data_IF_354547606988
#
_entry.id   IF_354547606988
#
_cell.length_a   1.000
_cell.length_b   1.000
_cell.length_c   1.000
_cell.angle_alpha   90.00
_cell.angle_beta   90.00
_cell.angle_gamma   90.00
#
_symmetry.space_group_name_H-M   'P 1'
#
loop_
_entity.id
_entity.type
_entity.pdbx_description
1 polymer ?
#
# COMPACT_ATOMS: atom_id res chain seq x y z
N UNK A 1 3.36 -31.59 34.80
CA UNK A 1 2.28 -33.02 35.48
C UNK A 1 0.78 -32.93 34.80
N UNK A 2 1.35 -34.25 33.94
CA UNK A 2 -0.17 -34.18 32.87
C UNK A 2 -0.09 -35.91 32.99
N UNK A 3 0.05 -36.58 33.79
CA UNK A 3 -0.48 -37.79 33.86
C UNK A 3 -1.81 -38.49 33.54
N UNK A 4 -1.76 -39.18 32.60
CA UNK A 4 -3.50 -39.73 32.38
C UNK A 4 -3.26 -40.72 33.20
N UNK A 5 -3.85 -40.94 34.22
CA UNK A 5 -4.24 -42.16 35.30
C UNK A 5 -4.69 -43.48 34.98
N UNK A 6 -3.82 -44.32 34.50
CA UNK A 6 -4.88 -46.12 33.37
C UNK A 6 -4.83 -46.58 35.12
N UNK A 7 -5.55 -46.38 35.78
CA UNK A 7 -6.09 -46.97 37.32
C UNK A 7 -5.26 -48.34 37.17
N UNK A 8 -4.76 -48.78 38.11
CA UNK A 8 -4.30 -49.89 39.12
C UNK A 8 -5.34 -50.79 38.91
N UNK A 9 -5.33 -51.60 37.95
CA UNK A 9 -5.77 -53.06 38.21
C UNK A 9 -5.22 -54.36 37.65
N UNK A 10 -4.94 -54.91 38.59
CA UNK A 10 -3.57 -56.45 38.54
C UNK A 10 -4.51 -57.19 37.14
N UNK A 11 -3.98 -57.96 36.59
CA UNK A 11 -4.43 -59.07 35.88
C UNK A 11 -4.47 -58.94 34.71
N UNK A 12 -3.03 -58.86 33.59
CA UNK A 12 -3.08 -59.51 32.29
C UNK A 12 -3.24 -58.93 31.28
N UNK A 13 -4.34 -57.62 31.13
CA UNK A 13 -4.45 -57.22 30.20
C UNK A 13 -4.45 -55.67 30.08
N UNK A 14 -3.65 -54.64 29.78
CA UNK A 14 -3.53 -53.23 29.69
C UNK A 14 -4.64 -52.79 28.82
N UNK A 15 -5.44 -51.72 29.67
CA UNK A 15 -6.85 -51.43 28.47
C UNK A 15 -5.86 -50.27 27.48
N UNK A 16 -6.46 -50.80 26.62
CA UNK A 16 -5.76 -50.09 25.51
C UNK A 16 -6.86 -48.42 24.84
N UNK A 17 -7.93 -48.27 25.59
CA UNK A 17 -8.50 -46.99 26.07
C UNK A 17 -8.34 -46.37 26.88
N UNK A 18 -8.03 -45.33 26.60
CA UNK A 18 -7.73 -44.38 27.97
C UNK A 18 -8.77 -42.92 27.03
N UNK A 19 -9.79 -42.42 28.33
CA UNK A 19 -10.01 -41.14 27.68
C UNK A 19 -8.98 -40.02 27.47
N UNK A 20 -9.01 -39.24 26.49
CA UNK A 20 -8.43 -37.92 26.25
C UNK A 20 -8.67 -36.99 27.41
N UNK A 21 -8.24 -36.21 28.09
CA UNK A 21 -8.23 -34.68 28.21
C UNK A 21 -8.76 -34.08 27.21
N UNK A 22 -9.33 -33.61 27.37
CA UNK A 22 -9.95 -32.26 25.90
C UNK A 22 -9.63 -31.03 26.36
N UNK A 23 -10.08 -31.05 27.69
CA UNK A 23 -9.36 -29.28 28.09
C UNK A 23 -8.08 -29.03 27.95
N UNK A 24 -6.92 -29.59 27.93
CA UNK A 24 -5.54 -29.06 27.31
C UNK A 24 -5.54 -29.38 26.40
N UNK A 25 -5.94 -30.28 24.91
CA UNK A 25 -6.26 -30.68 23.67
C UNK A 25 -7.50 -29.08 22.79
N UNK A 26 -8.13 -28.69 23.81
CA UNK A 26 -8.74 -27.26 23.26
C UNK A 26 -7.74 -26.03 23.11
N UNK A 27 -6.70 -26.08 24.57
CA UNK A 27 -5.77 -24.78 24.80
C UNK A 27 -5.10 -24.76 23.73
N UNK A 28 -4.60 -26.47 22.95
CA UNK A 28 -3.28 -26.15 22.65
C UNK A 28 -3.95 -25.99 21.14
N UNK A 29 -5.05 -26.47 20.44
CA UNK A 29 -5.77 -25.97 19.43
C UNK A 29 -6.05 -24.54 18.72
N UNK A 30 -6.65 -23.77 20.34
CA UNK A 30 -6.98 -22.68 20.51
C UNK A 30 -5.87 -22.01 19.95
N UNK A 31 -4.50 -21.82 20.92
CA UNK A 31 -3.03 -21.01 20.82
C UNK A 31 -3.10 -21.03 19.23
N UNK A 32 -2.68 -22.46 18.49
CA UNK A 32 -2.03 -22.65 17.26
C UNK A 32 -2.86 -22.01 16.61
N UNK A 33 -4.16 -21.85 16.08
CA UNK A 33 -5.56 -21.37 15.21
C UNK A 33 -4.97 -19.53 15.72
N UNK A 34 -4.36 -19.01 16.91
CA UNK A 34 -4.34 -17.64 17.49
C UNK A 34 -3.16 -17.59 16.65
N UNK A 35 -2.38 -18.16 16.43
CA UNK A 35 -0.70 -18.04 15.64
C UNK A 35 -1.04 -18.28 14.57
N UNK A 36 -1.52 -19.09 13.75
CA UNK A 36 -1.92 -19.12 12.58
C UNK A 36 -2.31 -17.31 11.31
N UNK A 37 -3.50 -16.97 12.43
CA UNK A 37 -4.16 -15.89 12.26
C UNK A 37 -3.55 -14.48 12.10
N UNK A 38 -2.72 -14.18 13.16
CA UNK A 38 -1.72 -13.57 13.37
C UNK A 38 -0.69 -12.68 12.25
N UNK A 39 0.02 -14.27 11.77
CA UNK A 39 1.23 -14.77 10.96
C UNK A 39 0.43 -14.23 9.21
N UNK A 40 -0.88 -14.93 9.33
CA UNK A 40 -1.57 -14.86 7.79
C UNK A 40 -1.99 -12.96 7.78
N UNK A 41 -2.60 -12.33 8.85
CA UNK A 41 -2.44 -10.46 8.46
C UNK A 41 -1.29 -10.26 7.62
N UNK A 42 -0.18 -10.78 8.89
CA UNK A 42 1.37 -10.30 8.58
C UNK A 42 1.93 -10.42 7.41
N UNK A 43 1.23 -11.66 6.28
CA UNK A 43 1.87 -11.72 4.90
C UNK A 43 1.02 -10.20 4.04
N UNK A 44 0.24 -10.23 4.63
CA UNK A 44 -1.20 -8.86 3.59
C UNK A 44 -0.69 -7.29 4.04
N UNK A 45 0.36 -7.15 4.65
CA UNK A 45 1.10 -5.77 4.83
C UNK A 45 2.17 -5.37 4.09
N UNK A 46 2.84 -6.51 3.51
CA UNK A 46 4.24 -6.27 3.00
C UNK A 46 4.09 -6.30 1.48
N UNK A 47 3.16 -5.41 1.27
CA UNK A 47 2.73 -5.50 0.18
C UNK A 47 2.26 -3.92 -0.66
N UNK A 48 3.35 -2.96 -0.17
CA UNK A 48 3.39 -1.87 -0.61
C UNK A 48 4.68 -1.91 -1.59
N UNK A 49 4.20 -1.58 -2.70
CA UNK A 49 5.37 -2.27 -3.77
C UNK A 49 6.38 -1.30 -4.03
N UNK A 50 7.45 -0.97 -2.98
CA UNK A 50 9.02 -0.05 -3.10
C UNK A 50 9.32 -0.92 -4.62
N UNK A 51 9.18 -0.60 -5.53
CA UNK A 51 10.36 -0.79 -6.70
C UNK A 51 10.66 0.53 -7.22
N UNK A 52 12.45 0.23 -7.33
CA UNK A 52 12.74 1.03 -7.57
C UNK A 52 12.69 0.62 -9.13
N UNK A 53 11.79 1.60 -9.88
CA UNK A 53 11.80 1.46 -11.45
C UNK A 53 13.24 1.75 -12.09
N UNK A 54 14.29 0.91 -11.95
CA UNK A 54 15.37 1.20 -12.54
C UNK A 54 15.37 -0.17 -13.94
N UNK A 55 15.65 0.62 -14.83
CA UNK A 55 15.53 0.24 -16.46
C UNK A 55 16.09 -1.18 -16.66
N UNK A 56 16.29 -2.02 -16.17
CA UNK A 56 17.24 -3.37 -16.57
C UNK A 56 17.94 -3.11 -18.20
N UNK A 57 19.47 -4.00 -18.30
CA UNK A 57 20.08 -3.76 -19.58
C UNK A 57 18.88 -4.29 -20.91
N UNK A 58 19.13 -3.85 -22.04
CA UNK A 58 17.55 -4.18 -22.59
C UNK A 58 18.39 -5.24 -23.43
N UNK A 59 17.50 -6.70 -23.13
CA UNK A 59 17.52 -7.78 -24.03
C UNK A 59 17.77 -7.67 -25.77
N UNK A 60 18.83 -8.12 -26.29
CA UNK A 60 19.03 -7.75 -27.39
C UNK A 60 18.58 -8.56 -28.56
N UNK A 61 17.43 -9.23 -28.26
CA UNK A 61 16.71 -9.95 -29.64
C UNK A 61 15.07 -9.76 -29.36
N UNK A 62 14.88 -8.45 -28.59
CA UNK A 62 13.64 -7.60 -28.75
C UNK A 62 13.47 -6.34 -29.65
N UNK A 63 13.02 -5.94 -30.31
CA UNK A 63 12.78 -5.04 -31.55
C UNK A 63 12.28 -3.90 -30.01
N UNK A 64 12.75 -2.81 -29.53
CA UNK A 64 12.47 -1.79 -28.43
C UNK A 64 11.84 -0.92 -29.28
N UNK A 65 10.19 -0.84 -29.37
CA UNK A 65 9.72 0.26 -29.61
C UNK A 65 9.85 1.03 -28.81
N UNK A 66 9.80 2.28 -29.25
CA UNK A 66 10.70 3.47 -28.61
C UNK A 66 8.93 3.36 -27.44
N UNK A 67 8.69 2.81 -26.48
CA UNK A 67 8.07 3.45 -25.74
C UNK A 67 7.94 4.71 -25.08
N UNK A 68 7.53 6.00 -25.81
CA UNK A 68 7.62 7.29 -24.91
C UNK A 68 7.12 6.55 -23.40
N UNK A 69 8.60 7.33 -22.19
CA UNK A 69 8.11 6.70 -21.05
C UNK A 69 6.61 7.28 -20.96
N UNK A 70 5.99 6.61 -19.83
CA UNK A 70 4.47 7.63 -19.33
C UNK A 70 5.14 8.37 -18.64
N UNK A 71 4.03 9.69 -18.41
CA UNK A 71 4.00 10.45 -17.28
C UNK A 71 3.96 10.14 -15.97
N UNK A 72 5.00 10.10 -14.99
CA UNK A 72 4.89 9.78 -13.47
C UNK A 72 5.22 11.31 -12.78
N UNK A 73 4.47 11.66 -11.56
CA UNK A 73 4.23 12.06 -10.86
C UNK A 73 5.09 12.38 -9.58
N UNK A 74 5.85 12.84 -9.26
CA UNK A 74 6.94 12.59 -8.30
C UNK A 74 6.53 13.88 -7.01
N UNK A 75 6.12 13.45 -6.16
CA UNK A 75 5.78 14.47 -4.93
C UNK A 75 6.91 14.07 -4.13
N UNK A 76 7.24 15.34 -3.86
CA UNK A 76 8.62 15.22 -2.52
C UNK A 76 7.99 16.25 -1.78
N UNK A 77 8.52 15.70 -0.14
CA UNK A 77 7.68 16.52 0.90
C UNK A 77 9.07 16.78 1.83
N UNK A 78 8.74 18.32 1.34
CA UNK A 78 10.01 19.20 2.52
C UNK A 78 9.63 19.32 3.52
N UNK A 79 10.31 20.80 4.20
CA UNK A 79 10.10 21.10 5.36
C UNK A 79 8.69 22.12 5.57
N UNK A 80 8.84 23.17 4.63
CA UNK A 80 8.35 23.86 4.41
C UNK A 80 7.40 23.97 3.15
N UNK A 81 7.46 22.85 2.07
CA UNK A 81 6.51 23.26 0.81
C UNK A 81 6.19 21.59 0.39
N UNK A 82 5.85 21.25 -0.27
CA UNK A 82 5.24 20.31 -1.41
C UNK A 82 5.78 19.88 -2.95
N UNK A 83 6.38 19.43 -3.21
CA UNK A 83 7.21 19.99 -4.64
C UNK A 83 6.76 18.87 -5.80
N UNK A 84 5.59 19.31 -6.77
CA UNK A 84 4.93 18.43 -7.73
C UNK A 84 5.60 18.52 -8.61
N UNK A 85 6.45 17.45 -9.40
CA UNK A 85 7.06 17.22 -10.45
C UNK A 85 6.80 16.23 -11.25
N UNK A 86 6.21 16.49 -12.17
CA UNK A 86 5.63 15.40 -13.54
C UNK A 86 7.08 15.36 -14.45
N UNK A 87 7.53 14.13 -14.51
CA UNK A 87 8.44 13.53 -15.27
C UNK A 87 8.13 12.96 -16.57
N UNK A 88 9.02 12.73 -17.42
CA UNK A 88 8.54 11.71 -18.99
C UNK A 88 10.19 11.29 -18.65
N UNK A 89 10.39 10.18 -18.20
CA UNK A 89 11.50 8.96 -18.41
C UNK A 89 12.71 10.23 -17.98
N UNK A 90 13.73 10.82 -18.11
CA UNK A 90 14.22 11.56 -17.37
C UNK A 90 13.99 13.04 -17.79
N UNK A 91 13.04 13.40 -18.33
CA UNK A 91 12.58 14.42 -18.44
C UNK A 91 11.88 15.66 -17.52
N UNK A 92 11.82 16.64 -16.80
CA UNK A 92 10.63 17.59 -16.27
C UNK A 92 10.01 17.91 -17.35
N UNK A 93 8.48 17.43 -16.91
CA UNK A 93 7.36 17.95 -17.72
C UNK A 93 7.10 19.60 -16.94
N UNK A 94 6.39 19.09 -16.08
CA UNK A 94 6.20 20.39 -15.10
C UNK A 94 6.83 20.14 -13.78
N UNK A 95 7.03 21.20 -13.05
CA UNK A 95 7.15 21.32 -11.01
C UNK A 95 6.51 22.97 -10.81
N UNK A 96 5.93 22.25 -9.86
CA UNK A 96 4.70 23.34 -8.98
C UNK A 96 5.26 22.88 -7.68
N UNK A 97 5.36 23.99 -7.04
CA UNK A 97 5.64 24.41 -5.07
C UNK A 97 4.50 24.58 -4.90
N UNK A 98 3.88 23.84 -3.61
CA UNK A 98 2.69 24.39 -2.39
C UNK A 98 3.32 24.75 -1.31
N UNK A 99 3.17 25.70 -0.81
CA UNK A 99 3.33 25.59 0.68
C UNK A 99 2.60 24.82 1.79
N UNK A 100 3.41 24.66 2.30
CA UNK A 100 3.08 23.59 3.82
C UNK A 100 2.71 24.72 4.28
N UNK A 101 1.36 24.08 5.02
CA UNK A 101 0.52 24.66 5.84
C UNK A 101 1.35 24.19 7.52
N UNK A 102 1.05 24.99 8.07
CA UNK A 102 1.69 24.49 9.43
C UNK A 102 0.97 24.00 10.39
N UNK A 103 1.57 22.40 10.43
CA UNK A 103 0.42 21.95 11.32
C UNK A 103 0.42 21.76 13.29
N UNK A 104 -0.25 22.22 13.67
CA UNK A 104 -0.09 22.02 15.11
C UNK A 104 0.13 20.50 15.67
N UNK A 105 1.07 20.08 16.45
CA UNK A 105 1.44 18.94 17.05
C UNK A 105 0.64 18.06 17.63
N UNK A 106 -0.64 18.87 18.02
CA UNK A 106 -1.84 18.18 18.67
C UNK A 106 -2.95 18.24 17.88
N UNK A 107 -3.07 18.15 16.26
CA UNK A 107 -3.98 17.83 15.79
C UNK A 107 -4.00 16.59 15.38
N UNK A 108 -5.50 16.06 15.75
CA UNK A 108 -5.45 14.20 15.94
C UNK A 108 -5.66 13.97 14.33
N UNK A 109 -6.47 15.14 13.19
CA UNK A 109 -6.69 15.35 12.04
C UNK A 109 -5.76 16.14 11.51
N UNK A 110 -5.01 16.26 10.28
CA UNK A 110 -4.68 16.81 9.50
C UNK A 110 -4.70 16.66 7.70
N UNK A 111 -5.02 17.51 7.32
CA UNK A 111 -5.77 17.66 5.64
C UNK A 111 -4.87 19.34 5.36
N UNK A 112 -4.64 18.14 4.02
CA UNK A 112 -3.82 19.27 2.71
C UNK A 112 -4.91 19.56 1.73
N UNK A 113 -5.81 20.25 1.96
CA UNK A 113 -6.92 20.68 0.81
C UNK A 113 -6.11 21.90 -0.25
N UNK A 114 -5.41 22.66 -0.30
CA UNK A 114 -4.82 23.45 -0.87
C UNK A 114 -3.40 22.43 -1.60
N UNK A 115 -3.24 21.07 -1.31
CA UNK A 115 -2.43 19.71 -2.32
C UNK A 115 -3.40 19.32 -3.01
N UNK A 116 -4.37 18.70 -2.51
CA UNK A 116 -5.25 18.03 -3.13
C UNK A 116 -5.70 18.97 -4.05
N UNK A 117 -6.12 20.40 -4.05
CA UNK A 117 -6.60 20.50 -5.23
C UNK A 117 -5.35 21.09 -6.39
N UNK A 118 -4.23 21.36 -6.05
CA UNK A 118 -3.31 21.63 -6.94
C UNK A 118 -3.08 20.25 -7.13
N UNK A 119 -3.06 19.11 -6.70
CA UNK A 119 -2.87 17.68 -7.39
C UNK A 119 -3.77 17.22 -8.54
N UNK A 120 -5.14 17.75 -8.45
CA UNK A 120 -5.97 17.93 -9.08
C UNK A 120 -6.26 18.77 -10.43
N UNK A 121 -5.44 19.69 -10.27
CA UNK A 121 -5.16 20.90 -11.54
C UNK A 121 -4.36 20.33 -12.03
N UNK A 122 -3.45 20.03 -11.98
CA UNK A 122 -1.76 19.03 -11.92
C UNK A 122 -2.26 17.73 -12.93
N UNK A 123 -2.93 16.79 -12.68
CA UNK A 123 -3.61 15.58 -13.04
C UNK A 123 -4.68 15.70 -14.14
N UNK A 124 -5.36 16.99 -14.20
CA UNK A 124 -6.29 17.81 -15.16
C UNK A 124 -5.32 18.04 -16.40
N UNK A 125 -4.31 18.89 -16.09
CA UNK A 125 -3.25 18.87 -16.84
C UNK A 125 -2.34 17.91 -17.81
N UNK A 126 -1.67 17.52 -17.29
CA UNK A 126 -0.30 16.66 -17.24
C UNK A 126 -0.70 15.24 -17.26
N UNK A 127 -2.41 14.72 -16.56
CA UNK A 127 -2.08 12.71 -16.57
C UNK A 127 -3.07 12.67 -17.81
N UNK A 128 -2.66 11.42 -18.23
CA UNK A 128 -2.14 10.27 -19.35
C UNK A 128 -3.58 9.62 -19.46
N UNK A 129 -4.17 9.19 -18.10
CA UNK A 129 -5.41 8.44 -18.10
C UNK A 129 -6.23 8.52 -17.52
N UNK A 130 -6.80 9.40 -18.58
CA UNK A 130 -8.51 10.03 -18.37
C UNK A 130 -9.93 9.07 -18.83
N UNK A 131 -9.71 8.59 -19.71
CA UNK A 131 -10.68 7.88 -20.36
C UNK A 131 -11.31 6.30 -19.44
N UNK A 132 -12.34 7.04 -19.33
CA UNK A 132 -12.71 5.87 -18.76
C UNK A 132 -13.48 4.77 -18.75
N UNK A 133 -12.76 4.03 -20.29
CA UNK A 133 -12.30 2.56 -20.66
C UNK A 133 -10.91 2.00 -20.16
N UNK A 134 -10.18 3.33 -20.17
CA UNK A 134 -8.94 3.11 -19.67
C UNK A 134 -8.80 2.27 -18.23
N UNK A 135 -8.22 1.45 -18.62
CA UNK A 135 -7.94 0.56 -17.12
C UNK A 135 -6.76 0.85 -16.61
N UNK A 136 -5.50 1.35 -17.08
CA UNK A 136 -4.20 1.96 -16.71
C UNK A 136 -4.74 3.39 -15.45
N UNK A 137 -3.57 3.60 -14.52
CA UNK A 137 -3.64 4.67 -13.39
C UNK A 137 -2.49 5.31 -14.01
N UNK A 138 -2.27 6.74 -13.69
CA UNK A 138 -1.31 7.43 -13.69
C UNK A 138 -0.32 6.95 -12.51
N UNK A 139 1.05 7.31 -12.53
CA UNK A 139 1.66 7.04 -11.35
C UNK A 139 2.08 8.06 -10.69
N UNK A 140 1.83 8.44 -9.46
CA UNK A 140 2.39 8.47 -8.28
C UNK A 140 3.36 8.03 -7.48
N UNK A 141 5.09 9.14 -7.19
CA UNK A 141 5.81 8.63 -6.14
C UNK A 141 5.86 9.66 -5.78
N UNK A 142 5.51 8.73 -3.96
CA UNK A 142 6.10 10.18 -2.80
C UNK A 142 7.40 9.76 -2.33
N UNK A 143 8.01 11.29 -2.04
CA UNK A 143 9.40 10.58 -1.73
C UNK A 143 9.37 11.41 -0.27
N UNK A 144 9.73 10.72 0.69
CA UNK A 144 9.35 11.78 2.32
C UNK A 144 10.89 11.50 2.90
N UNK A 145 11.15 12.37 3.77
CA UNK A 145 12.33 12.20 4.83
C UNK A 145 11.31 10.74 5.90
N UNK A 146 12.77 10.50 6.88
CA UNK A 146 12.47 9.04 7.72
C UNK A 146 11.96 10.36 8.94
N UNK A 147 12.31 11.64 8.97
CA UNK A 147 11.57 11.93 10.28
C UNK A 147 10.62 12.80 10.40
N UNK A 148 9.73 12.43 8.70
CA UNK A 148 8.49 13.22 8.98
C UNK A 148 7.20 12.27 9.25
N UNK A 149 6.79 12.97 10.55
CA UNK A 149 5.55 12.38 11.44
C UNK A 149 4.49 11.47 10.97
N UNK A 150 3.94 10.04 11.05
CA UNK A 150 3.16 9.31 10.21
C UNK A 150 1.62 10.12 10.03
N UNK A 151 1.55 11.14 10.99
CA UNK A 151 0.19 11.54 10.95
C UNK A 151 0.01 12.51 9.06
N UNK A 152 1.41 12.99 8.96
CA UNK A 152 1.33 13.71 8.07
C UNK A 152 1.44 13.47 6.78
N UNK A 153 2.37 11.75 6.40
CA UNK A 153 2.05 11.31 5.72
C UNK A 153 1.10 10.65 5.45
N UNK A 154 0.52 10.17 6.31
CA UNK A 154 -1.28 10.07 5.95
C UNK A 154 -1.94 11.52 5.51
N UNK A 155 -1.60 12.43 5.87
CA UNK A 155 -2.30 13.72 5.53
C UNK A 155 -2.00 13.96 3.82
N UNK A 156 -0.98 13.44 3.66
CA UNK A 156 -0.36 13.71 1.91
C UNK A 156 -1.07 12.49 0.87
N UNK A 157 -1.22 11.22 1.84
CA UNK A 157 -1.13 10.45 1.06
C UNK A 157 -3.49 10.32 0.33
N UNK A 158 -3.65 10.95 1.67
CA UNK A 158 -5.29 11.37 1.55
C UNK A 158 -5.58 13.08 0.77
N UNK A 159 -4.86 13.39 0.35
CA UNK A 159 -4.67 14.44 -0.78
C UNK A 159 -4.37 14.11 -2.03
N UNK A 160 -3.49 12.58 -2.30
CA UNK A 160 -3.10 12.08 -3.64
C UNK A 160 -4.41 11.07 -3.54
N UNK A 161 -4.84 10.99 -3.05
CA UNK A 161 -6.36 9.66 -3.35
C UNK A 161 -7.54 10.99 -3.74
N UNK A 162 -7.70 11.66 -3.44
CA UNK A 162 -8.57 13.05 -3.62
C UNK A 162 -9.04 13.45 -5.12
N UNK A 163 -8.10 12.98 -6.00
CA UNK A 163 -8.43 13.09 -7.32
C UNK A 163 -9.25 11.72 -7.55
N UNK A 164 -10.41 11.29 -8.32
CA UNK A 164 -11.23 10.38 -8.97
C UNK A 164 -12.05 10.63 -10.11
N UNK A 165 -11.38 9.23 -10.79
CA UNK A 165 -12.40 9.22 -12.30
C UNK A 165 -13.07 8.36 -12.76
N UNK A 166 -14.27 8.10 -13.34
CA UNK A 166 -14.97 7.69 -13.56
C UNK A 166 -14.28 6.14 -14.50
N UNK A 167 -14.69 5.25 -14.41
CA UNK A 167 -13.69 3.65 -14.70
C UNK A 167 -15.12 2.98 -15.02
N UNK A 168 -15.20 2.49 -16.59
CA UNK A 168 -16.39 1.41 -16.72
C UNK A 168 -15.50 0.06 -16.39
N UNK A 169 -16.47 -0.93 -15.53
CA UNK A 169 -15.89 -2.30 -15.31
C UNK A 169 -16.46 -3.09 -16.42
N UNK A 170 -16.19 -4.19 -16.40
CA UNK A 170 -16.20 -5.38 -17.71
C UNK A 170 -17.88 -5.88 -17.46
N UNK A 171 -18.81 -5.58 -16.34
CA UNK A 171 -19.88 -6.16 -15.60
C UNK A 171 -20.66 -4.77 -16.31
N UNK A 172 -20.49 -3.51 -16.82
CA UNK A 172 -21.40 -2.44 -17.52
C UNK A 172 -21.47 -1.44 -16.71
N UNK A 173 -20.74 -1.78 -14.94
CA UNK A 173 -20.94 -0.88 -14.03
C UNK A 173 -20.00 0.39 -14.34
N UNK A 174 -20.13 1.70 -13.81
CA UNK A 174 -19.03 2.84 -13.57
C UNK A 174 -18.58 3.03 -12.61
N UNK A 175 -17.45 2.80 -11.77
CA UNK A 175 -17.13 3.13 -10.27
C UNK A 175 -16.24 4.46 -10.42
N UNK A 176 -16.24 5.14 -8.92
CA UNK A 176 -15.00 6.14 -9.15
C UNK A 176 -14.17 5.40 -8.59
N UNK A 177 -12.85 5.83 -9.30
CA UNK A 177 -11.34 5.43 -8.64
C UNK A 177 -10.58 6.35 -8.48
N UNK A 178 -9.38 6.36 -7.80
CA UNK A 178 -8.09 6.86 -7.21
C UNK A 178 -7.97 7.27 -8.71
N UNK A 179 -7.11 8.67 -9.16
CA UNK A 179 -6.22 8.62 -10.34
C UNK A 179 -5.18 7.64 -10.80
N UNK A 180 -4.43 7.87 -9.45
CA UNK A 180 -2.77 7.41 -9.07
C UNK A 180 -2.77 5.91 -8.67
N UNK A 181 -1.91 5.24 -9.09
CA UNK A 181 -1.65 4.33 -8.37
C UNK A 181 0.11 4.79 -7.55
N UNK A 182 0.02 5.28 -6.57
CA UNK A 182 1.07 5.29 -5.37
C UNK A 182 2.04 4.29 -5.13
N UNK A 183 3.41 4.96 -5.36
CA UNK A 183 4.36 3.71 -4.95
C UNK A 183 5.21 5.01 -4.00
N UNK A 184 5.39 4.49 -2.77
CA UNK A 184 6.55 5.20 -1.57
C UNK A 184 8.15 4.94 -2.12
N UNK A 185 8.95 6.05 -1.84
CA UNK A 185 10.45 6.30 -1.93
C UNK A 185 11.10 6.77 -0.74
N UNK A 186 11.38 6.34 -0.10
CA UNK A 186 12.18 6.58 0.95
C UNK A 186 13.51 7.05 0.70
N UNK A 187 14.12 8.37 1.27
CA UNK A 187 15.70 8.57 0.75
C UNK A 187 15.94 8.91 2.32
#
# INVERSE_FOLDING_TARGET
>A
MGGVDVGDSGGKKRATNSDINMIPFIDLLMVTIAFLLITAVWTTNNRINADAQVPGPPDPTKELTPQTPEKVLNLHILESEFNLVWKQGATVVSEVKVPKPPVDANATVIRYSDLAKKIEAEWNQHGGHRDPSDKKVDQAIMHTDNRLPFKEIIAVLDALYAPQRDMKFPDGSTKKVPVFNMTFSVR
#
